data_IF_762473485735
#
_entry.id   IF_762473485735
#
_cell.length_a   1.000
_cell.length_b   1.000
_cell.length_c   1.000
_cell.angle_alpha   90.00
_cell.angle_beta   90.00
_cell.angle_gamma   90.00
#
_symmetry.space_group_name_H-M   'P 1'
#
loop_
_entity.id
_entity.type
_entity.pdbx_description
1 polymer ?
#
# COMPACT_ATOMS: atom_id res chain seq x y z
N UNK A 1 -17.90 7.75 21.92
CA UNK A 1 -17.34 6.31 21.08
C UNK A 1 -18.79 5.35 20.94
N UNK A 2 -18.66 5.37 19.89
CA UNK A 2 -19.88 4.66 19.27
C UNK A 2 -19.70 2.88 19.79
N UNK A 3 -20.49 2.19 20.92
CA UNK A 3 -20.30 0.84 21.67
C UNK A 3 -20.86 -0.13 20.20
N UNK A 4 -20.20 -0.80 19.97
CA UNK A 4 -20.79 -1.88 19.38
C UNK A 4 -20.24 -1.77 17.34
N UNK A 5 -19.18 -1.62 17.44
CA UNK A 5 -18.10 -2.06 15.99
C UNK A 5 -17.67 -3.35 16.03
N UNK A 6 -19.02 -4.11 15.48
CA UNK A 6 -18.38 -5.80 15.20
C UNK A 6 -17.56 -5.39 13.75
N UNK A 7 -16.50 -5.84 14.44
CA UNK A 7 -15.33 -6.64 12.96
C UNK A 7 -15.83 -7.81 12.55
N UNK A 8 -16.35 -7.86 11.11
CA UNK A 8 -16.61 -9.08 10.31
C UNK A 8 -15.12 -9.30 9.56
N UNK A 9 -14.35 -10.08 10.26
CA UNK A 9 -13.42 -10.31 9.36
C UNK A 9 -13.65 -11.85 8.70
N UNK A 10 -12.89 -12.21 8.06
CA UNK A 10 -13.10 -13.71 6.56
C UNK A 10 -14.29 -13.48 5.60
N UNK A 11 -14.93 -11.88 5.40
CA UNK A 11 -15.55 -11.96 5.20
C UNK A 11 -14.92 -11.86 3.43
N UNK A 12 -14.18 -11.26 3.05
CA UNK A 12 -13.23 -11.18 1.75
C UNK A 12 -13.76 -10.11 1.36
N UNK A 13 -14.10 -9.10 2.19
CA UNK A 13 -14.31 -7.49 2.15
C UNK A 13 -12.65 -6.67 2.06
N UNK A 14 -12.77 -5.83 1.74
CA UNK A 14 -11.81 -4.77 1.89
C UNK A 14 -12.05 -3.92 3.05
N UNK A 15 -11.36 -3.62 3.78
CA UNK A 15 -11.04 -2.69 5.01
C UNK A 15 -10.57 -1.71 4.94
N UNK A 16 -11.40 -0.20 5.02
CA UNK A 16 -11.13 0.71 5.40
C UNK A 16 -10.45 0.93 7.08
N UNK A 17 -9.26 1.01 7.00
CA UNK A 17 -8.51 1.13 8.64
C UNK A 17 -8.01 2.27 9.32
N UNK A 18 -8.05 2.81 9.84
CA UNK A 18 -7.99 4.44 10.43
C UNK A 18 -6.72 3.93 11.87
N UNK A 19 -5.58 4.02 12.04
CA UNK A 19 -4.79 4.27 13.50
C UNK A 19 -4.31 5.73 13.38
N UNK A 20 -3.91 5.81 14.71
CA UNK A 20 -3.30 7.09 15.02
C UNK A 20 -2.31 7.17 15.92
N UNK A 21 -1.43 7.78 15.84
CA UNK A 21 -0.03 8.05 17.27
C UNK A 21 -0.86 8.35 18.47
N UNK A 22 -0.42 8.04 19.45
CA UNK A 22 -0.85 7.94 20.62
C UNK A 22 -1.09 9.94 21.14
N UNK A 23 -2.00 9.96 21.65
CA UNK A 23 -2.62 11.15 21.95
C UNK A 23 -2.83 12.24 20.68
N UNK A 24 -2.53 11.36 19.68
CA UNK A 24 -2.74 12.10 18.05
C UNK A 24 -1.28 13.19 17.78
N UNK A 25 -0.49 13.03 18.65
CA UNK A 25 0.76 13.52 18.34
C UNK A 25 1.55 13.21 17.04
N UNK A 26 2.07 14.31 16.58
CA UNK A 26 2.79 13.77 15.18
C UNK A 26 3.85 13.39 14.93
N UNK A 27 3.76 12.16 15.60
CA UNK A 27 4.95 11.07 15.47
C UNK A 27 5.62 10.80 14.31
N UNK A 28 4.89 10.86 12.68
CA UNK A 28 5.15 10.56 11.76
C UNK A 28 5.30 11.93 11.14
N UNK A 29 5.63 12.95 11.53
CA UNK A 29 5.83 14.29 11.56
C UNK A 29 6.78 14.69 10.27
N UNK A 30 7.74 14.09 10.52
CA UNK A 30 8.91 14.20 9.18
C UNK A 30 8.34 13.35 8.04
N UNK A 31 9.35 13.66 6.82
CA UNK A 31 9.17 13.05 5.63
C UNK A 31 9.93 11.61 5.85
N UNK A 32 10.78 11.58 6.72
CA UNK A 32 11.35 10.03 6.79
C UNK A 32 10.78 9.34 7.18
N UNK A 33 10.30 9.99 8.85
CA UNK A 33 9.18 8.99 9.59
C UNK A 33 7.84 8.24 8.84
N UNK A 34 7.63 9.43 7.96
CA UNK A 34 6.42 8.82 7.12
C UNK A 34 6.83 7.77 5.84
N UNK A 35 8.22 7.62 5.05
CA UNK A 35 8.77 6.64 4.01
C UNK A 35 9.19 5.54 5.35
N UNK A 36 9.72 5.83 6.30
CA UNK A 36 9.73 4.45 6.82
C UNK A 36 8.24 3.46 7.01
N UNK A 37 7.23 4.18 7.26
CA UNK A 37 6.18 3.79 7.45
C UNK A 37 5.85 2.83 6.25
N UNK A 38 6.04 3.72 5.14
CA UNK A 38 5.58 2.69 3.65
C UNK A 38 6.61 1.50 3.69
N UNK A 39 7.97 1.26 3.63
CA UNK A 39 8.76 0.35 3.66
C UNK A 39 8.40 -0.46 4.88
N UNK A 40 7.97 0.04 6.35
CA UNK A 40 6.89 -1.70 6.84
C UNK A 40 5.88 -1.45 5.90
N UNK A 41 4.90 -1.03 5.81
CA UNK A 41 3.92 -1.40 5.18
C UNK A 41 3.99 -2.42 3.96
N UNK A 42 5.01 -2.06 2.89
CA UNK A 42 5.38 -2.82 2.34
C UNK A 42 5.74 -4.25 2.18
N UNK A 43 6.84 -4.19 3.46
CA UNK A 43 7.57 -5.48 3.81
C UNK A 43 6.10 -5.95 4.83
N UNK A 44 5.42 -5.75 5.61
CA UNK A 44 4.07 -6.23 5.99
C UNK A 44 3.07 -7.23 4.98
N UNK A 45 2.77 -6.33 4.28
CA UNK A 45 2.40 -7.02 2.90
C UNK A 45 2.48 -7.72 2.18
N UNK A 46 3.90 -7.76 1.74
CA UNK A 46 4.78 -9.15 1.12
C UNK A 46 4.45 -10.37 2.43
N UNK A 47 4.76 -9.48 3.52
CA UNK A 47 5.02 -11.18 4.35
C UNK A 47 3.70 -11.72 4.94
N UNK A 48 2.41 -10.94 4.83
CA UNK A 48 1.28 -11.17 5.19
C UNK A 48 0.42 -12.14 4.30
N UNK A 49 0.91 -11.53 2.80
CA UNK A 49 -0.07 -11.85 1.93
C UNK A 49 -1.62 -10.71 1.55
N UNK A 50 -0.95 -9.49 1.81
CA UNK A 50 -2.30 -8.50 1.29
C UNK A 50 -2.47 -7.80 0.64
N UNK A 51 -3.40 -7.11 -0.05
CA UNK A 51 -3.47 -6.67 -1.14
C UNK A 51 -3.94 -4.83 -0.52
N UNK A 52 -2.91 -3.93 -0.74
CA UNK A 52 -3.25 -2.49 -0.89
C UNK A 52 -3.78 -1.87 -1.79
N UNK A 53 -5.46 -1.34 -1.63
CA UNK A 53 -5.78 -0.49 -2.64
C UNK A 53 -5.37 0.92 -2.17
N UNK A 54 -5.25 1.79 -1.22
CA UNK A 54 -5.13 2.80 -0.84
C UNK A 54 -4.82 3.32 0.30
N UNK A 55 -3.50 4.34 0.69
CA UNK A 55 -3.22 4.33 1.78
C UNK A 55 -3.03 5.86 1.84
N UNK A 56 -2.83 6.45 3.03
CA UNK A 56 -1.72 7.80 3.09
C UNK A 56 -1.51 7.84 4.54
N UNK A 57 -0.41 8.30 4.40
CA UNK A 57 0.54 8.83 5.78
C UNK A 57 0.21 10.10 6.51
N UNK A 58 -0.56 10.48 7.55
CA UNK A 58 -0.58 11.92 7.75
C UNK A 58 0.44 11.78 9.33
N UNK A 59 0.79 13.32 9.50
CA UNK A 59 1.81 13.63 10.64
C UNK A 59 1.50 12.41 12.08
N UNK A 60 -0.03 12.73 12.21
CA UNK A 60 -0.63 11.81 13.81
C UNK A 60 -1.34 10.92 13.52
N UNK A 61 -1.86 10.15 12.12
CA UNK A 61 -2.45 9.09 11.90
C UNK A 61 -2.33 8.48 10.49
N UNK A 62 -3.07 7.36 10.41
CA UNK A 62 -2.96 6.37 8.87
C UNK A 62 -3.86 5.85 8.80
N UNK A 63 -4.46 6.70 7.45
CA UNK A 63 -5.60 5.90 6.78
C UNK A 63 -5.18 5.01 5.65
N UNK A 64 -6.16 3.77 5.47
CA UNK A 64 -6.01 2.38 4.64
C UNK A 64 -7.29 1.53 4.08
N UNK A 65 -6.98 1.54 2.81
CA UNK A 65 -7.78 0.45 2.13
C UNK A 65 -6.69 -0.53 1.43
N UNK A 66 -7.69 -1.72 2.78
CA UNK A 66 -6.83 -3.22 2.36
C UNK A 66 -7.48 -4.52 2.84
N UNK A 67 -6.77 -5.41 1.90
CA UNK A 67 -7.83 -6.20 1.87
C UNK A 67 -7.43 -7.76 3.05
N UNK A 68 -8.41 -8.55 3.09
CA UNK A 68 -7.99 -9.14 4.51
C UNK A 68 -6.46 -10.12 3.94
N UNK A 69 -5.64 -10.85 5.00
CA UNK A 69 -4.38 -12.07 4.62
C UNK A 69 -4.84 -13.21 4.26
N UNK A 70 -3.99 -13.75 3.11
CA UNK A 70 -4.80 -15.33 2.89
C UNK A 70 -4.53 -15.83 4.04
N UNK A 71 -3.16 -15.67 4.83
CA UNK A 71 -3.06 -17.38 5.87
C UNK A 71 -3.12 -16.63 7.29
N UNK A 72 -3.66 -15.06 7.71
CA UNK A 72 -3.41 -14.61 8.60
C UNK A 72 -5.06 -13.70 8.92
N UNK A 73 -5.38 -13.20 10.38
CA UNK A 73 -5.87 -12.23 10.50
C UNK A 73 -5.56 -11.26 10.45
N UNK A 74 -6.49 -9.56 9.69
CA UNK A 74 -5.97 -8.25 9.67
C UNK A 74 -5.29 -8.14 10.76
N UNK A 75 -5.94 -7.76 12.18
CA UNK A 75 -5.50 -7.28 13.00
C UNK A 75 -4.03 -7.67 12.86
N UNK A 76 -3.25 -9.00 12.77
CA UNK A 76 -2.28 -9.68 12.86
C UNK A 76 -0.97 -8.80 11.90
N UNK A 77 -1.05 -8.42 11.24
CA UNK A 77 -0.71 -7.81 10.16
C UNK A 77 -0.37 -6.23 10.68
N UNK A 78 -1.70 -5.44 10.82
CA UNK A 78 -1.50 -4.30 11.44
C UNK A 78 -0.71 -4.17 12.56
N UNK A 79 -0.86 -4.91 13.63
CA UNK A 79 0.16 -5.23 14.82
C UNK A 79 1.19 -5.23 14.13
N UNK A 80 1.74 -5.99 12.96
CA UNK A 80 3.17 -6.43 12.52
C UNK A 80 3.85 -4.72 11.98
N UNK A 81 2.91 -4.43 11.37
CA UNK A 81 3.65 -2.43 10.63
C UNK A 81 3.29 -1.85 12.17
N UNK A 82 2.63 -2.19 12.95
CA UNK A 82 2.56 -1.02 14.40
C UNK A 82 3.87 -1.12 14.85
N UNK A 83 4.34 -2.23 15.27
CA UNK A 83 5.36 -2.61 16.04
C UNK A 83 6.55 -2.22 15.34
N UNK A 84 6.64 -2.74 13.81
CA UNK A 84 7.70 -1.99 12.81
C UNK A 84 8.35 -0.86 13.36
N UNK A 85 7.66 -0.09 12.87
CA UNK A 85 7.52 1.61 12.84
C UNK A 85 8.04 1.75 14.63
N UNK A 86 6.88 1.40 15.60
CA UNK A 86 7.17 1.80 16.71
C UNK A 86 8.96 1.53 17.23
N UNK A 87 9.24 0.05 17.02
CA UNK A 87 11.04 0.02 17.38
C UNK A 87 11.64 0.89 17.01
N UNK A 88 11.49 1.00 15.35
CA UNK A 88 12.29 1.65 14.71
C UNK A 88 12.46 2.80 15.05
N UNK A 89 11.45 3.65 15.81
CA UNK A 89 11.07 4.87 15.89
C UNK A 89 10.94 5.38 17.31
N UNK A 90 10.93 4.52 18.01
CA UNK A 90 10.88 4.73 19.33
C UNK A 90 12.03 5.36 19.92
N UNK A 91 12.75 6.19 19.95
CA UNK A 91 13.50 7.04 20.65
C UNK A 91 13.33 7.51 22.06
N UNK A 92 12.57 6.93 22.90
CA UNK A 92 12.04 7.01 24.48
C UNK A 92 11.38 5.84 24.57
N UNK A 93 11.66 4.92 25.74
CA UNK A 93 10.37 3.86 26.10
C UNK A 93 8.99 4.61 27.01
N UNK A 94 9.52 5.91 27.18
CA UNK A 94 8.28 6.29 28.12
C UNK A 94 6.82 6.76 27.98
N UNK A 95 6.41 6.19 26.56
CA UNK A 95 4.98 6.78 25.92
C UNK A 95 4.48 5.71 24.90
N UNK A 96 3.72 4.88 25.08
CA UNK A 96 3.25 4.26 23.41
C UNK A 96 3.47 5.24 22.10
N UNK A 97 4.21 4.56 21.20
CA UNK A 97 4.04 5.19 19.82
C UNK A 97 2.61 5.36 19.42
N UNK A 98 1.76 4.24 19.25
CA UNK A 98 0.39 4.21 19.36
C UNK A 98 -0.64 4.57 19.71
N UNK A 99 -2.43 4.22 19.68
CA UNK A 99 -3.44 4.33 20.39
C UNK A 99 -3.03 3.02 19.83
N UNK A 100 -4.21 2.09 21.11
CA UNK A 100 -4.22 1.01 21.06
C UNK A 100 -4.69 0.39 20.00
N UNK A 101 -6.34 1.50 20.21
CA UNK A 101 -7.10 1.10 19.34
C UNK A 101 -6.93 1.43 17.90
N UNK A 102 -7.82 0.72 16.54
CA UNK A 102 -8.08 1.25 15.68
C UNK A 102 -8.94 1.06 15.08
N UNK A 103 -10.08 1.94 13.98
CA UNK A 103 -10.73 2.08 13.39
C UNK A 103 -11.13 1.10 12.36
N UNK A 104 -11.98 0.18 12.28
CA UNK A 104 -12.07 -0.79 11.38
C UNK A 104 -13.60 -0.74 10.46
N UNK A 105 -13.63 -0.94 9.44
CA UNK A 105 -14.89 -0.60 8.61
C UNK A 105 -14.47 -1.32 7.42
N UNK A 106 -15.89 -2.18 6.73
CA UNK A 106 -15.76 -2.98 5.87
C UNK A 106 -16.61 -2.21 4.68
N UNK A 107 -15.57 -2.94 3.73
CA UNK A 107 -16.70 -1.96 2.25
C UNK A 107 -16.51 -2.52 1.65
N UNK A 108 -18.31 -3.21 1.50
CA UNK A 108 -18.87 -3.70 0.94
C UNK A 108 -19.56 -3.88 -0.68
N UNK A 109 -18.91 -2.16 -0.99
CA UNK A 109 -19.48 -2.08 -2.50
C UNK A 109 -18.70 -0.63 -3.06
N UNK A 110 -18.85 -0.91 -4.05
CA UNK A 110 -17.59 0.02 -5.19
C UNK A 110 -17.76 1.51 -5.02
N UNK A 111 -19.21 1.74 -5.03
CA UNK A 111 -19.60 3.20 -4.52
C UNK A 111 -18.56 3.08 -2.95
N UNK A 112 -18.35 2.77 -1.96
CA UNK A 112 -17.91 2.91 -0.67
C UNK A 112 -16.02 2.98 -0.65
N UNK A 113 -16.18 1.95 -1.50
CA UNK A 113 -14.39 1.48 -2.02
C UNK A 113 -14.27 3.37 -2.78
N UNK A 114 -14.65 3.95 -3.75
CA UNK A 114 -14.51 5.46 -4.43
C UNK A 114 -14.98 6.50 -3.21
N UNK A 115 -16.03 6.06 -2.43
CA UNK A 115 -15.69 7.38 -1.37
C UNK A 115 -14.70 7.62 -0.22
N UNK A 116 -14.09 5.98 -0.40
CA UNK A 116 -12.84 5.59 0.78
C UNK A 116 -11.45 6.20 0.57
N UNK A 117 -11.73 6.03 -1.04
CA UNK A 117 -10.34 6.54 -1.87
C UNK A 117 -9.57 7.79 -1.26
N UNK A 118 -11.15 8.65 -2.46
CA UNK A 118 -11.12 10.60 -2.20
C UNK A 118 -11.17 10.44 -0.91
N UNK A 119 -11.64 9.84 -0.10
CA UNK A 119 -11.33 10.45 1.26
C UNK A 119 -10.03 9.95 1.87
N UNK A 120 -9.51 9.55 2.01
CA UNK A 120 -7.59 9.22 1.95
C UNK A 120 -7.00 10.06 1.23
N UNK A 121 -7.35 10.44 -0.45
CA UNK A 121 -6.61 11.27 -0.85
C UNK A 121 -6.63 12.64 -1.05
N UNK A 122 -7.54 13.24 -0.22
CA UNK A 122 -7.92 14.71 -0.29
C UNK A 122 -7.76 14.66 1.35
N UNK A 123 -7.20 14.03 2.11
CA UNK A 123 -7.09 13.68 3.98
C UNK A 123 -5.53 15.24 4.16
N UNK A 124 -4.69 15.07 3.13
CA UNK A 124 -3.61 16.43 3.87
C UNK A 124 -4.31 17.52 2.96
N UNK A 125 -5.04 17.57 1.83
CA UNK A 125 -5.40 19.04 1.44
C UNK A 125 -7.00 19.73 2.69
N UNK A 126 -7.48 18.47 3.18
CA UNK A 126 -8.32 18.94 3.83
C UNK A 126 -7.90 19.76 5.29
N UNK A 127 -6.79 18.85 5.55
CA UNK A 127 -6.11 19.27 6.44
C UNK A 127 -4.85 20.38 6.83
N UNK A 128 -4.44 21.02 5.42
CA UNK A 128 -4.04 22.27 5.06
C UNK A 128 -2.24 22.07 5.25
N UNK A 129 -2.28 20.87 4.87
CA UNK A 129 -0.47 19.97 4.38
C UNK A 129 -0.62 20.31 3.52
N UNK A 130 -0.93 20.62 2.04
CA UNK A 130 -0.47 20.90 0.58
C UNK A 130 -2.14 21.28 0.25
N UNK A 131 -1.68 22.10 -1.05
CA UNK A 131 -2.60 22.46 -1.74
C UNK A 131 -3.44 21.96 -2.32
N UNK A 132 -2.42 20.81 -3.19
CA UNK A 132 -3.09 19.93 -4.26
C UNK A 132 -2.70 18.11 -3.61
N UNK A 133 -3.43 17.41 -3.82
CA UNK A 133 -3.40 15.97 -3.15
C UNK A 133 -2.10 15.03 -4.09
N UNK A 134 -1.57 15.64 -4.75
CA UNK A 134 -0.13 14.90 -6.02
C UNK A 134 1.15 15.59 -5.34
N UNK A 135 0.69 16.44 -4.41
CA UNK A 135 1.73 17.34 -3.60
C UNK A 135 2.05 16.57 -2.18
N UNK A 136 1.23 15.71 -2.25
CA UNK A 136 1.68 14.85 -0.72
C UNK A 136 2.13 13.38 -0.85
N UNK A 137 3.41 13.21 -1.19
CA UNK A 137 4.12 11.66 -1.81
C UNK A 137 3.26 10.88 -0.56
N UNK A 138 3.25 10.78 0.52
CA UNK A 138 3.25 9.60 1.56
C UNK A 138 1.45 9.34 1.27
N UNK A 139 1.42 8.84 -0.35
CA UNK A 139 -0.39 8.76 -0.53
C UNK A 139 -0.37 7.68 -2.05
N UNK A 140 -1.55 6.87 -1.64
CA UNK A 140 -1.53 6.20 -2.93
C UNK A 140 -1.98 7.03 -4.25
N UNK A 141 -2.15 8.29 -4.13
CA UNK A 141 -2.88 8.99 -4.84
C UNK A 141 -1.86 9.59 -6.77
N UNK A 142 -0.58 9.08 -6.34
CA UNK A 142 0.40 9.60 -7.60
C UNK A 142 0.24 8.32 -8.42
N UNK A 143 -0.21 6.92 -8.00
CA UNK A 143 -0.41 5.72 -8.37
C UNK A 143 -1.55 6.05 -9.09
N UNK A 144 -2.52 6.50 -8.65
CA UNK A 144 -3.89 6.85 -9.62
C UNK A 144 -3.79 7.53 -10.39
N UNK A 145 -3.13 8.80 -10.11
CA UNK A 145 -2.71 9.46 -11.10
C UNK A 145 -2.22 9.38 -12.45
N UNK A 146 -1.39 8.82 -12.12
CA UNK A 146 0.10 8.61 -13.44
C UNK A 146 0.24 7.25 -13.50
N UNK A 147 0.07 5.74 -12.56
CA UNK A 147 0.14 4.61 -13.27
C UNK A 147 1.59 3.97 -12.36
N UNK A 148 2.36 5.12 -11.72
CA UNK A 148 3.71 5.05 -11.33
C UNK A 148 3.56 4.15 -9.99
N UNK A 149 4.26 3.42 -9.85
CA UNK A 149 4.84 3.07 -9.08
C UNK A 149 5.23 3.34 -7.74
N UNK A 150 5.14 3.42 -6.29
CA UNK A 150 5.44 4.05 -5.65
C UNK A 150 5.94 2.87 -4.19
N UNK A 151 6.85 3.50 -3.58
CA UNK A 151 7.20 2.36 -2.28
C UNK A 151 6.50 1.25 -2.02
N UNK A 152 5.13 1.53 -2.00
CA UNK A 152 3.97 0.32 -1.49
C UNK A 152 2.90 -0.06 -2.73
N UNK A 153 2.77 -1.16 -2.90
CA UNK A 153 2.36 -1.68 -4.17
C UNK A 153 1.08 -1.39 -4.00
N UNK A 154 0.12 -0.99 -4.92
CA UNK A 154 -1.45 -0.62 -4.75
C UNK A 154 -1.92 -1.74 -5.94
N UNK A 155 -2.99 -1.97 -5.27
CA UNK A 155 -3.83 -3.30 -6.18
C UNK A 155 -5.30 -2.36 -6.62
N UNK A 156 -4.90 -2.17 -7.81
CA UNK A 156 -5.71 -1.50 -9.29
C UNK A 156 -5.58 -2.04 -10.73
N UNK A 157 -6.51 -1.50 -11.33
CA UNK A 157 -6.62 -1.98 -12.52
C UNK A 157 -5.00 -1.56 -13.72
N UNK A 158 -4.35 -0.44 -12.92
CA UNK A 158 -3.38 -0.72 -13.51
C UNK A 158 -1.65 -1.26 -13.41
N UNK A 159 -2.17 -1.86 -11.99
CA UNK A 159 -1.32 -3.45 -11.42
C UNK A 159 -2.03 -4.55 -11.76
N UNK A 160 -3.19 -4.88 -12.14
CA UNK A 160 -3.88 -6.00 -12.92
C UNK A 160 -2.94 -5.81 -14.39
N UNK A 161 -3.62 -4.53 -15.09
CA UNK A 161 -2.97 -4.77 -16.70
C UNK A 161 -1.33 -5.11 -16.94
N UNK A 162 -0.41 -4.54 -15.72
CA UNK A 162 0.65 -5.17 -15.42
C UNK A 162 1.03 -6.49 -15.29
N UNK A 163 0.60 -6.51 -14.92
CA UNK A 163 0.36 -8.48 -14.38
C UNK A 163 0.26 -9.70 -15.39
N UNK A 164 -0.96 -9.02 -15.72
CA UNK A 164 -1.38 -9.81 -17.32
C UNK A 164 -0.03 -9.32 -18.35
N UNK A 165 0.38 -8.29 -18.70
CA UNK A 165 1.65 -8.03 -19.95
C UNK A 165 2.27 -9.24 -19.21
N UNK A 166 3.02 -9.06 -18.15
CA UNK A 166 4.19 -10.07 -18.04
C UNK A 166 3.54 -11.45 -17.39
N UNK A 167 2.71 -11.89 -17.16
CA UNK A 167 2.14 -13.01 -18.09
C UNK A 167 2.44 -13.45 -19.32
N UNK A 168 1.47 -12.96 -20.13
CA UNK A 168 1.91 -13.06 -21.57
C UNK A 168 3.10 -13.07 -22.57
N UNK A 169 4.47 -12.16 -21.55
CA UNK A 169 5.54 -12.15 -22.05
C UNK A 169 5.93 -13.44 -21.92
N UNK A 170 5.92 -13.79 -20.33
CA UNK A 170 6.54 -15.10 -20.04
C UNK A 170 6.01 -16.63 -20.52
N UNK A 171 4.50 -16.32 -21.09
CA UNK A 171 4.30 -17.76 -21.96
C UNK A 171 4.59 -17.35 -23.40
N UNK A 172 5.27 -16.45 -23.96
CA UNK A 172 5.93 -16.18 -25.46
C UNK A 172 7.22 -16.09 -25.52
N UNK A 173 8.22 -16.96 -25.08
CA UNK A 173 9.56 -17.11 -24.93
C UNK A 173 10.27 -16.76 -26.30
N UNK A 174 10.33 -15.52 -27.05
CA UNK A 174 11.40 -15.63 -28.52
C UNK A 174 12.09 -16.41 -28.64
N UNK A 175 11.96 -17.32 -29.65
CA UNK A 175 12.36 -18.09 -30.10
C UNK A 175 14.49 -17.98 -30.20
N UNK A 176 14.94 -17.92 -29.27
CA UNK A 176 16.50 -17.80 -29.24
C UNK A 176 16.87 -18.50 -30.62
N UNK A 177 17.71 -17.85 -31.49
CA UNK A 177 18.40 -17.99 -32.60
C UNK A 177 18.25 -18.77 -33.76
N UNK A 178 18.06 -17.45 -34.45
CA UNK A 178 18.10 -17.38 -36.15
C UNK A 178 20.12 -17.68 -36.27
N UNK A 179 20.69 -18.80 -36.22
CA UNK A 179 21.87 -18.81 -36.43
C UNK A 179 22.15 -18.22 -37.79
N UNK A 180 22.52 -16.86 -38.28
CA UNK A 180 23.00 -16.35 -39.71
C UNK A 180 24.01 -17.69 -39.95
N UNK A 181 23.62 -18.50 -40.74
CA UNK A 181 24.74 -19.43 -41.66
C UNK A 181 25.33 -18.22 -42.69
N UNK A 182 26.36 -18.28 -42.51
CA UNK A 182 26.99 -17.17 -43.86
C UNK A 182 27.45 -18.73 -44.78
N UNK A 183 26.98 -18.03 -45.91
CA UNK A 183 27.28 -19.06 -47.29
C UNK A 183 28.97 -19.14 -47.26
N UNK A 184 29.84 -20.02 -46.94
CA UNK A 184 31.06 -20.19 -46.97
C UNK A 184 31.22 -20.09 -48.97
N UNK A 185 31.66 -19.34 -49.49
CA UNK A 185 32.53 -19.32 -51.31
C UNK A 185 33.88 -20.34 -51.14
N UNK A 186 33.43 -21.30 -51.99
CA UNK A 186 34.45 -22.17 -52.36
C UNK A 186 34.74 -21.50 -53.82
N UNK A 187 35.63 -20.99 -54.11
CA UNK A 187 36.11 -20.62 -55.31
C UNK A 187 36.97 -21.80 -55.87
N UNK A 188 36.48 -22.26 -56.83
CA UNK A 188 37.36 -23.45 -58.00
C UNK A 188 37.37 -23.43 -58.97
N UNK A 189 39.25 -23.10 -59.31
CA UNK A 189 39.71 -22.97 -60.40
C UNK A 189 39.07 -23.37 -61.76
#
# INVERSE_FOLDING_TARGET
MPWGLKRFQESGDLHYVTFSCYHRKPKLGTPERRSLFEQALEQTRQQYGFFVTGYVVMPEHVHMLVSEPEQKVLWRALQSVKQSVARTLALRADEPFWQPRYYDFNVWSERKLIEKLRYIHRNPVKRGLVAKPEDWQWSSFRHYATGIEGVVEIESEWTARRRQRKGAASENPRPSGARDGAPSNVIKK
#
